data_IF_395060126643
#
_entry.id   IF_395060126643
#
_cell.length_a   1.000
_cell.length_b   1.000
_cell.length_c   1.000
_cell.angle_alpha   90.00
_cell.angle_beta   90.00
_cell.angle_gamma   90.00
#
_symmetry.space_group_name_H-M   'P 1'
#
loop_
_entity.id
_entity.type
_entity.pdbx_description
1 polymer ?
#
# COMPACT_ATOMS: atom_id res chain seq x y z
N UNK A 1 -9.63 -11.34 2.23
CA UNK A 1 -8.97 -10.17 2.88
C UNK A 1 -9.41 -8.95 3.04
N UNK A 2 -9.94 -8.32 4.02
CA UNK A 2 -11.20 -6.62 4.30
C UNK A 2 -9.84 -5.77 5.30
N UNK A 3 -9.64 -5.02 4.32
CA UNK A 3 -9.45 -3.48 5.49
C UNK A 3 -10.21 -2.90 6.57
N UNK A 4 -9.39 -2.58 7.83
CA UNK A 4 -10.38 -2.04 8.82
C UNK A 4 -10.32 -0.14 8.27
N UNK A 5 -10.96 0.09 9.18
CA UNK A 5 -11.02 1.53 9.65
C UNK A 5 -10.08 1.79 10.00
N UNK A 6 -9.23 1.58 11.02
CA UNK A 6 -7.94 1.75 11.32
C UNK A 6 -6.45 1.80 10.52
N UNK A 7 -6.67 0.60 9.40
CA UNK A 7 -6.03 0.42 8.57
C UNK A 7 -6.27 1.43 7.78
N UNK A 8 -7.10 2.13 7.00
CA UNK A 8 -7.55 2.97 6.51
C UNK A 8 -6.69 4.25 6.99
N UNK A 9 -6.49 4.79 7.71
CA UNK A 9 -5.63 6.09 8.96
C UNK A 9 -4.34 5.24 9.20
N UNK A 10 -3.98 4.33 9.09
CA UNK A 10 -2.45 3.55 8.84
C UNK A 10 -2.17 3.73 7.94
N UNK A 11 -2.68 3.97 6.43
CA UNK A 11 -2.06 4.26 5.08
C UNK A 11 -1.96 5.37 4.71
N UNK A 12 -2.78 6.47 5.28
CA UNK A 12 -2.89 7.56 4.99
C UNK A 12 -1.70 8.24 6.12
N UNK A 13 -1.50 7.96 7.22
CA UNK A 13 -0.89 8.73 8.03
C UNK A 13 0.95 7.95 7.64
N UNK A 14 1.13 6.91 6.80
CA UNK A 14 2.48 6.51 6.81
C UNK A 14 2.51 5.92 5.29
N UNK A 15 2.21 6.82 4.33
CA UNK A 15 2.19 6.80 2.69
C UNK A 15 3.50 6.68 2.72
N UNK A 16 4.09 7.46 3.32
CA UNK A 16 5.65 7.58 2.44
C UNK A 16 6.65 6.91 2.96
N UNK A 17 6.67 6.87 4.02
CA UNK A 17 6.85 5.14 4.81
C UNK A 17 6.89 4.23 3.89
N UNK A 18 5.90 3.67 3.55
CA UNK A 18 5.61 2.41 3.34
C UNK A 18 5.85 2.68 1.62
N UNK A 19 5.85 3.94 0.98
CA UNK A 19 6.02 3.74 -0.66
C UNK A 19 7.63 3.71 -0.27
N UNK A 20 8.32 3.96 0.36
CA UNK A 20 9.95 3.91 0.83
C UNK A 20 10.10 2.37 1.00
N UNK A 21 9.69 1.50 1.94
CA UNK A 21 9.72 0.57 2.11
C UNK A 21 9.51 -0.86 1.34
N UNK A 22 8.39 0.02 0.31
CA UNK A 22 8.33 -1.47 -1.05
C UNK A 22 9.27 -0.79 -2.21
N UNK A 23 9.83 -0.05 -2.13
CA UNK A 23 10.63 1.03 -3.45
C UNK A 23 12.04 0.04 -2.56
N UNK A 24 12.21 -0.15 -1.35
CA UNK A 24 13.66 -0.77 -1.35
C UNK A 24 13.11 -2.24 -0.75
N UNK A 25 12.23 -2.94 -0.70
CA UNK A 25 11.64 -4.69 -0.79
C UNK A 25 12.29 -4.33 -2.28
N UNK A 26 11.72 -3.96 -3.42
CA UNK A 26 12.47 -3.99 -4.76
C UNK A 26 13.50 -4.46 -5.32
N UNK A 27 14.14 -3.26 -4.86
CA UNK A 27 15.91 -3.21 -4.90
C UNK A 27 16.18 -3.88 -4.56
N UNK A 28 16.15 -4.31 -3.16
CA UNK A 28 16.62 -5.60 -2.11
C UNK A 28 16.21 -7.26 -3.16
N UNK A 29 15.07 -7.34 -3.21
CA UNK A 29 14.80 -8.14 -3.74
C UNK A 29 15.65 -8.68 -5.95
N UNK A 30 15.57 -7.68 -5.99
CA UNK A 30 16.43 -7.61 -7.45
C UNK A 30 17.66 -7.96 -7.29
N UNK A 31 18.52 -7.50 -5.87
CA UNK A 31 20.06 -7.73 -5.97
C UNK A 31 20.42 -9.07 -5.42
N UNK A 32 19.35 -10.13 -5.38
CA UNK A 32 19.24 -11.60 -5.10
C UNK A 32 19.12 -12.55 -6.48
N UNK A 33 18.46 -11.60 -7.37
CA UNK A 33 18.67 -12.54 -8.69
C UNK A 33 20.09 -12.63 -9.44
N UNK A 34 21.08 -11.79 -8.95
CA UNK A 34 22.72 -11.26 -9.43
C UNK A 34 23.33 -12.24 -8.65
N UNK A 35 23.41 -13.46 -7.55
CA UNK A 35 23.65 -14.39 -6.72
C UNK A 35 24.41 -15.59 -7.50
N UNK A 36 23.37 -16.01 -8.39
CA UNK A 36 23.57 -17.04 -9.09
C UNK A 36 24.56 -17.52 -10.51
N UNK A 37 25.16 -16.48 -10.87
CA UNK A 37 26.34 -16.69 -11.92
C UNK A 37 27.53 -16.46 -11.72
N UNK A 38 27.57 -16.78 -11.05
CA UNK A 38 29.08 -16.92 -10.67
C UNK A 38 30.05 -17.13 -9.19
N UNK A 39 30.07 -18.14 -8.38
CA UNK A 39 30.47 -18.59 -7.71
C UNK A 39 29.87 -20.12 -7.21
N UNK A 40 31.60 -21.17 -8.00
CA UNK A 40 31.32 -22.63 -7.90
C UNK A 40 31.55 -22.66 -6.80
N UNK A 41 30.62 -22.79 -5.05
CA UNK A 41 31.08 -23.32 -4.62
C UNK A 41 30.28 -24.20 -4.04
N UNK A 42 30.55 -25.67 -3.98
CA UNK A 42 29.82 -26.64 -3.27
C UNK A 42 28.49 -26.54 -2.61
N UNK A 43 27.02 -26.54 -2.52
CA UNK A 43 25.97 -26.63 -1.85
C UNK A 43 26.01 -28.11 -1.49
N UNK A 44 25.87 -28.55 -0.47
CA UNK A 44 25.82 -29.61 0.57
C UNK A 44 24.37 -29.27 1.14
N UNK A 45 24.31 -30.37 0.92
CA UNK A 45 22.79 -31.01 1.22
C UNK A 45 21.61 -30.17 2.65
N UNK A 46 20.78 -29.68 2.05
CA UNK A 46 19.02 -29.28 3.09
C UNK A 46 19.15 -28.68 4.19
N UNK A 47 18.37 -27.91 3.87
CA UNK A 47 16.90 -27.38 5.05
C UNK A 47 16.11 -25.90 4.42
N UNK A 48 16.90 -24.89 3.64
CA UNK A 48 16.60 -23.64 3.48
C UNK A 48 15.40 -23.33 2.93
N UNK A 49 14.86 -24.27 1.25
CA UNK A 49 14.48 -23.90 0.25
C UNK A 49 13.14 -23.60 1.33
N UNK A 50 12.58 -24.44 2.00
CA UNK A 50 10.91 -24.16 1.81
C UNK A 50 10.87 -23.07 3.31
N UNK A 51 11.53 -22.49 4.08
CA UNK A 51 11.81 -21.34 4.61
C UNK A 51 12.12 -19.79 3.80
N UNK A 52 12.93 -20.11 3.04
CA UNK A 52 13.08 -19.65 1.90
C UNK A 52 11.75 -18.99 0.90
N UNK A 53 11.08 -20.00 0.48
CA UNK A 53 9.93 -19.88 -0.17
C UNK A 53 8.85 -19.42 0.69
N UNK A 54 9.19 -19.57 2.02
CA UNK A 54 7.99 -19.15 2.64
C UNK A 54 7.66 -17.54 3.17
N UNK A 55 9.00 -17.60 3.09
CA UNK A 55 9.92 -15.88 3.72
C UNK A 55 9.48 -14.83 2.17
N UNK A 56 9.97 -15.92 1.21
CA UNK A 56 9.02 -15.35 -0.50
C UNK A 56 7.78 -15.00 -0.20
N UNK A 57 6.98 -15.57 -0.11
CA UNK A 57 5.33 -15.96 -0.05
C UNK A 57 4.53 -14.97 1.31
N UNK A 58 5.54 -15.18 1.73
CA UNK A 58 5.25 -14.30 3.44
C UNK A 58 5.24 -12.62 2.75
N UNK A 59 6.51 -12.41 2.29
CA UNK A 59 6.97 -11.10 1.88
C UNK A 59 6.13 -10.63 0.50
N UNK A 60 5.76 -11.73 -0.38
CA UNK A 60 4.79 -11.38 -1.49
C UNK A 60 3.15 -10.78 -1.49
N UNK A 61 2.43 -11.81 -0.20
CA UNK A 61 1.59 -11.79 0.19
C UNK A 61 1.27 -9.98 1.07
N UNK A 62 2.22 -9.83 1.99
CA UNK A 62 2.10 -8.58 2.42
C UNK A 62 3.03 -7.25 1.48
N UNK A 63 3.78 -7.61 0.48
CA UNK A 63 3.77 -6.81 -0.69
C UNK A 63 2.77 -6.21 -1.74
N UNK A 64 1.82 -7.14 -2.02
CA UNK A 64 0.53 -7.01 -2.92
C UNK A 64 -0.03 -6.53 -1.63
N UNK A 65 -0.29 -6.76 -0.67
CA UNK A 65 -1.36 -5.88 0.08
C UNK A 65 -0.95 -3.94 -0.07
N UNK A 66 0.34 -4.01 0.62
CA UNK A 66 1.21 -2.33 0.77
C UNK A 66 0.91 -2.03 -0.19
N UNK A 67 1.60 -2.71 -1.52
CA UNK A 67 1.33 -1.97 -2.40
C UNK A 67 -0.39 -1.74 -3.40
N UNK A 68 -0.69 -2.97 -3.01
CA UNK A 68 -2.68 -2.36 -3.50
C UNK A 68 -2.89 -0.76 -2.65
N UNK A 69 -2.34 -0.61 -1.05
CA UNK A 69 -3.34 0.03 -0.39
C UNK A 69 -2.13 1.29 -1.05
N UNK A 70 -1.11 1.64 -1.21
CA UNK A 70 -0.35 2.69 -1.62
C UNK A 70 -0.82 3.12 -2.90
N UNK A 71 -1.40 2.28 -4.06
CA UNK A 71 -2.24 2.66 -5.22
C UNK A 71 -3.43 2.99 -4.98
N UNK A 72 -3.95 2.72 -3.65
CA UNK A 72 -5.40 2.97 -3.46
C UNK A 72 -5.54 4.75 -2.80
N UNK A 73 -4.12 4.91 -2.42
CA UNK A 73 -3.89 6.50 -1.62
C UNK A 73 -3.27 7.18 -3.01
N UNK A 74 -2.68 6.69 -4.05
CA UNK A 74 -2.04 7.12 -4.73
C UNK A 74 -3.56 7.60 -5.53
N UNK A 75 -3.86 7.11 -5.95
CA UNK A 75 -5.48 7.14 -6.84
C UNK A 75 -5.89 8.20 -6.18
N UNK A 76 -6.58 8.32 -4.67
CA UNK A 76 -7.05 8.70 -4.16
C UNK A 76 -6.58 10.48 -3.94
N UNK A 77 -5.28 10.84 -4.24
CA UNK A 77 -4.95 11.99 -4.44
C UNK A 77 -5.15 12.91 -5.61
N UNK A 78 -5.09 11.43 -6.53
CA UNK A 78 -5.06 11.98 -8.03
C UNK A 78 -6.74 12.20 -8.30
N UNK A 79 -7.74 11.99 -7.81
CA UNK A 79 -8.93 11.90 -7.61
C UNK A 79 -9.20 13.52 -7.40
N UNK A 80 -8.57 13.60 -6.71
CA UNK A 80 -9.30 14.97 -5.37
C UNK A 80 -9.18 16.66 -6.17
N UNK A 81 -9.69 17.60 -6.19
CA UNK A 81 -9.53 18.93 -6.88
C UNK A 81 -8.64 19.20 -5.32
N UNK A 82 -7.85 20.49 -5.62
CA UNK A 82 -6.80 21.08 -4.68
C UNK A 82 -7.07 21.39 -3.34
N UNK A 83 -8.53 22.03 -3.19
CA UNK A 83 -8.26 22.44 -1.77
C UNK A 83 -8.69 21.28 -0.90
N UNK A 84 -9.26 19.81 -1.30
CA UNK A 84 -9.44 19.09 -0.58
C UNK A 84 -7.89 17.80 -0.56
N UNK A 85 -7.63 18.00 -1.48
CA UNK A 85 -6.28 17.67 -1.54
C UNK A 85 -4.82 18.20 -0.52
N UNK A 86 -5.06 19.30 -0.43
CA UNK A 86 -4.50 20.23 0.59
C UNK A 86 -5.13 20.20 1.74
N UNK A 87 -5.78 19.88 2.42
CA UNK A 87 -6.56 19.40 3.50
C UNK A 87 -6.83 18.13 3.97
N UNK A 88 -6.14 17.14 2.92
CA UNK A 88 -5.66 15.91 3.64
C UNK A 88 -3.91 16.18 3.39
N UNK A 89 -3.62 16.52 2.76
CA UNK A 89 -1.22 16.45 3.20
C UNK A 89 -1.69 17.55 4.01
N UNK A 90 -2.02 18.24 4.16
CA UNK A 90 -1.67 19.04 6.06
C UNK A 90 -2.04 18.19 7.26
N UNK A 91 -3.51 17.19 7.11
CA UNK A 91 -3.79 16.72 7.72
C UNK A 91 -2.90 15.31 8.34
N UNK A 92 -2.41 14.92 7.05
CA UNK A 92 -1.93 13.42 7.05
C UNK A 92 -0.20 13.03 6.96
N UNK A 93 0.27 14.40 5.83
CA UNK A 93 1.33 14.37 6.03
C UNK A 93 2.48 15.32 6.74
N UNK A 94 1.43 16.62 6.71
CA UNK A 94 2.19 17.86 7.65
C UNK A 94 2.00 17.60 9.11
N UNK A 95 1.01 16.70 9.71
CA UNK A 95 0.39 16.57 10.57
C UNK A 95 -0.08 17.80 11.52
N UNK A 96 -0.91 18.93 10.74
CA UNK A 96 -1.53 19.94 11.27
C UNK A 96 -2.54 19.57 11.85
N UNK A 97 -3.37 20.62 12.76
CA UNK A 97 -4.43 20.29 13.81
C UNK A 97 -5.92 21.01 13.03
N UNK A 98 -6.99 20.58 13.12
CA UNK A 98 -7.93 20.49 12.68
C UNK A 98 -8.54 22.42 12.30
N UNK A 99 -8.34 22.96 13.87
CA UNK A 99 -8.47 24.00 13.71
C UNK A 99 -7.68 24.91 13.19
N UNK A 100 -6.40 24.38 12.97
CA UNK A 100 -4.95 25.45 12.31
C UNK A 100 -5.60 25.49 10.23
N UNK A 101 -5.84 23.76 10.17
CA UNK A 101 -6.05 23.48 8.68
C UNK A 101 -7.59 24.42 8.62
N UNK A 102 -8.43 24.79 8.97
CA UNK A 102 -9.96 25.56 8.98
C UNK A 102 -9.32 26.59 9.07
N UNK A 103 -8.30 27.14 9.69
CA UNK A 103 -7.89 28.81 9.52
C UNK A 103 -7.25 29.09 8.66
N UNK A 104 -6.60 28.02 8.05
CA UNK A 104 -5.40 28.23 6.74
C UNK A 104 -6.51 28.14 5.16
N UNK A 105 -7.67 26.92 5.22
CA UNK A 105 -8.78 27.25 3.88
C UNK A 105 -10.10 28.32 4.05
N UNK A 106 -9.99 29.05 5.24
CA UNK A 106 -11.28 29.25 6.08
C UNK A 106 -12.50 29.01 5.76
N UNK A 107 -12.44 27.70 6.29
CA UNK A 107 -13.67 27.28 6.38
C UNK A 107 -13.98 26.73 8.76
N UNK A 108 -15.39 26.46 8.69
CA UNK A 108 -15.48 25.57 9.43
C UNK A 108 -15.04 24.12 10.01
N UNK A 109 -14.40 24.30 11.33
CA UNK A 109 -13.77 22.68 11.88
C UNK A 109 -14.86 21.68 11.10
N UNK A 110 -15.81 21.58 11.44
CA UNK A 110 -16.84 20.78 10.89
C UNK A 110 -16.88 20.38 9.55
N UNK A 111 -16.50 21.36 8.80
CA UNK A 111 -16.68 21.49 7.05
C UNK A 111 -14.96 20.67 7.04
N UNK A 112 -14.25 20.74 7.64
CA UNK A 112 -12.46 20.23 7.62
C UNK A 112 -13.25 18.82 7.79
N UNK A 113 -13.46 18.51 9.25
CA UNK A 113 -14.02 17.19 9.41
C UNK A 113 -14.53 16.20 8.56
N UNK A 114 -15.81 16.74 7.90
CA UNK A 114 -16.55 16.53 7.08
C UNK A 114 -15.93 15.83 5.31
N UNK A 115 -14.77 17.07 5.47
CA UNK A 115 -13.69 16.91 4.07
C UNK A 115 -13.21 15.52 4.49
N UNK A 116 -12.30 15.47 5.75
CA UNK A 116 -11.37 14.22 5.37
C UNK A 116 -12.08 13.11 5.82
N UNK A 117 -12.96 12.63 6.97
CA UNK A 117 -14.41 11.82 6.69
C UNK A 117 -14.26 11.11 5.46
N UNK A 118 -15.02 11.91 4.47
CA UNK A 118 -15.67 11.86 2.85
C UNK A 118 -14.40 10.76 2.51
N UNK A 119 -13.13 11.27 2.24
CA UNK A 119 -12.11 10.86 1.62
C UNK A 119 -11.55 9.91 2.12
N UNK A 120 -11.75 9.35 4.02
CA UNK A 120 -11.51 8.15 4.52
C UNK A 120 -12.47 7.38 3.40
N UNK A 121 -14.10 7.66 3.71
CA UNK A 121 -15.02 6.49 3.47
C UNK A 121 -14.85 6.40 1.94
N UNK A 122 -13.86 7.38 1.10
CA UNK A 122 -14.08 6.99 0.07
C UNK A 122 -12.61 5.70 -0.46
N UNK A 123 -11.86 5.85 0.16
CA UNK A 123 -10.53 5.32 0.66
C UNK A 123 -10.65 3.78 1.18
N UNK A 124 -11.52 3.52 2.18
CA UNK A 124 -12.31 2.32 2.57
C UNK A 124 -12.19 1.67 1.63
N UNK A 125 -13.51 2.16 1.32
CA UNK A 125 -14.44 1.58 0.05
C UNK A 125 -13.01 0.72 -1.14
N UNK A 126 -12.30 1.71 -1.55
CA UNK A 126 -11.13 1.62 -3.03
C UNK A 126 -10.29 0.46 -2.02
N UNK A 127 -9.86 0.36 -0.84
CA UNK A 127 -9.47 -1.05 -0.22
C UNK A 127 -9.91 -2.30 -0.44
N UNK A 128 -11.20 -1.78 0.23
CA UNK A 128 -12.02 -2.83 0.13
C UNK A 128 -12.91 -3.79 -1.18
N UNK A 129 -12.53 -2.66 -2.31
CA UNK A 129 -13.76 -2.85 -3.55
C UNK A 129 -12.55 -4.09 -4.42
N UNK A 130 -11.41 -4.05 -4.23
CA UNK A 130 -10.98 -5.27 -5.11
C UNK A 130 -10.54 -6.35 -4.05
N UNK A 131 -11.17 -7.59 -4.69
CA UNK A 131 -10.91 -8.47 -4.03
C UNK A 131 -9.67 -8.38 -4.85
N UNK A 132 -8.16 -8.79 -3.99
CA UNK A 132 -6.93 -8.88 -4.96
C UNK A 132 -6.59 -10.37 -4.71
N UNK A 133 -7.15 -10.84 -4.81
CA UNK A 133 -7.24 -12.69 -4.82
C UNK A 133 -8.23 -13.18 -5.73
N UNK A 134 -7.58 -12.63 -7.08
CA UNK A 134 -8.25 -13.56 -8.07
C UNK A 134 -6.80 -14.42 -8.85
N UNK A 135 -6.66 -15.43 -8.75
CA UNK A 135 -5.94 -16.24 -9.96
C UNK A 135 -4.05 -16.11 -9.90
N UNK A 136 -3.49 -16.37 -8.32
CA UNK A 136 -2.05 -16.87 -8.63
C UNK A 136 -1.97 -18.28 -8.41
N UNK A 137 -2.74 -19.39 -9.09
CA UNK A 137 -2.85 -20.61 -9.15
C UNK A 137 -3.95 -21.66 -9.77
N UNK A 138 -4.19 -20.49 -10.79
CA UNK A 138 -4.90 -21.70 -11.71
C UNK A 138 -4.61 -21.04 -13.18
N UNK A 139 -3.13 -21.63 -13.36
CA UNK A 139 -2.79 -21.97 -14.90
C UNK A 139 -2.81 -23.06 -15.31
N UNK A 140 -4.37 -23.59 -15.69
CA UNK A 140 -4.76 -25.36 -15.52
C UNK A 140 -6.22 -25.06 -15.89
N UNK A 141 -6.77 -25.01 -17.20
CA UNK A 141 -8.02 -25.74 -17.32
C UNK A 141 -8.62 -24.28 -18.22
N UNK A 142 -8.71 -24.82 -19.23
CA UNK A 142 -9.59 -24.37 -20.40
C UNK A 142 -10.61 -23.44 -20.47
N UNK A 143 -10.27 -22.23 -21.19
CA UNK A 143 -11.40 -21.35 -21.95
C UNK A 143 -12.07 -22.13 -23.14
N UNK A 144 -13.38 -22.73 -22.72
CA UNK A 144 -14.23 -22.56 -23.80
C UNK A 144 -14.85 -21.40 -24.60
N UNK A 145 -14.56 -21.48 -25.77
CA UNK A 145 -15.43 -20.61 -26.84
C UNK A 145 -16.85 -19.44 -26.29
#
# INVERSE_FOLDING_TARGET
>A
MKYSWEATNYYLNNFERIREELNLFLVTSNTFEDLDENIGVVRTKMKNSTEQALLRKLNYGWYIRRKHAVNCVKQLFKEMDDEIKEVMICRYLKRESIVRISQMIHRSESSVEKMIYRQKQILYKKLNSTQVYGNYGKKGGNMIL
#
